data_IF_468688037244
#
_entry.id   IF_468688037244
#
_cell.length_a   1.000
_cell.length_b   1.000
_cell.length_c   1.000
_cell.angle_alpha   90.00
_cell.angle_beta   90.00
_cell.angle_gamma   90.00
#
_symmetry.space_group_name_H-M   'P 1'
#
loop_
_entity.id
_entity.type
_entity.pdbx_description
1 polymer ?
#
# COMPACT_ATOMS: atom_id res chain seq x y z
N UNK A 1 -9.69 -34.10 11.50
CA UNK A 1 -9.59 -33.10 12.13
C UNK A 1 -8.38 -32.11 11.75
N UNK A 2 -7.24 -32.79 10.85
CA UNK A 2 -6.22 -31.55 11.16
C UNK A 2 -6.15 -30.88 9.66
N UNK A 3 -7.15 -31.44 8.75
CA UNK A 3 -7.34 -30.72 7.40
C UNK A 3 -7.66 -29.45 7.49
N UNK A 4 -8.97 -29.00 8.72
CA UNK A 4 -9.31 -27.96 8.56
C UNK A 4 -8.00 -26.74 9.11
N UNK A 5 -7.86 -27.21 9.53
CA UNK A 5 -6.31 -26.15 10.09
C UNK A 5 -5.74 -25.34 9.46
N UNK A 6 -5.22 -26.60 8.63
CA UNK A 6 -4.39 -26.44 6.94
C UNK A 6 -4.92 -25.20 6.37
N UNK A 7 -6.14 -25.60 6.14
CA UNK A 7 -6.98 -24.53 5.12
C UNK A 7 -7.08 -23.07 5.65
N UNK A 8 -7.28 -23.24 7.02
CA UNK A 8 -7.68 -22.05 7.82
C UNK A 8 -6.16 -21.09 7.67
N UNK A 9 -4.76 -21.78 7.63
CA UNK A 9 -3.14 -21.52 7.67
C UNK A 9 -3.44 -20.80 6.79
N UNK A 10 -3.53 -21.14 4.97
CA UNK A 10 -3.89 -21.13 4.69
C UNK A 10 -4.53 -19.97 3.74
N UNK A 11 -5.54 -19.55 4.47
CA UNK A 11 -6.64 -18.41 4.45
C UNK A 11 -5.70 -17.46 4.93
N UNK A 12 -5.33 -17.46 6.57
CA UNK A 12 -4.57 -16.57 7.23
C UNK A 12 -3.37 -15.90 6.67
N UNK A 13 -2.50 -17.14 6.20
CA UNK A 13 -0.93 -16.74 5.23
C UNK A 13 -1.61 -15.64 4.15
N UNK A 14 -2.47 -16.35 3.20
CA UNK A 14 -2.97 -15.78 1.85
C UNK A 14 -3.09 -14.00 2.43
N UNK A 15 -4.11 -14.06 3.23
CA UNK A 15 -4.70 -12.09 3.42
C UNK A 15 -3.33 -12.00 4.36
N UNK A 16 -2.66 -12.18 5.00
CA UNK A 16 -1.38 -11.93 5.02
C UNK A 16 -0.43 -11.52 4.17
N UNK A 17 -0.50 -12.19 3.39
CA UNK A 17 0.18 -11.99 1.86
C UNK A 17 -0.08 -11.20 1.19
N UNK A 18 -1.61 -10.90 1.04
CA UNK A 18 -2.34 -9.97 0.29
C UNK A 18 -1.66 -8.07 1.14
N UNK A 19 -1.94 -8.30 2.19
CA UNK A 19 -1.76 -7.01 3.41
C UNK A 19 -0.46 -6.65 3.07
N UNK A 20 0.88 -7.83 3.15
CA UNK A 20 2.29 -7.66 3.50
C UNK A 20 2.59 -8.55 1.70
N UNK A 21 2.46 -7.76 0.44
CA UNK A 21 2.37 -7.85 -0.53
C UNK A 21 3.27 -6.87 -0.66
N UNK A 22 4.64 -7.16 -0.42
CA UNK A 22 5.99 -5.94 -0.63
C UNK A 22 5.66 -5.19 -1.52
N UNK A 23 5.53 -3.76 -1.28
CA UNK A 23 5.62 -2.62 -2.21
C UNK A 23 6.46 -2.90 -3.38
N UNK A 24 6.57 -3.46 -4.61
CA UNK A 24 7.01 -3.53 -5.17
C UNK A 24 7.87 -2.36 -5.67
N UNK A 25 9.29 -2.06 -5.66
CA UNK A 25 9.76 -0.20 -6.00
C UNK A 25 8.95 0.25 -6.92
N UNK A 26 8.36 -0.81 -8.10
CA UNK A 26 6.96 0.08 -8.21
C UNK A 26 6.14 1.34 -7.84
N UNK A 27 5.67 0.83 -7.22
CA UNK A 27 4.42 1.73 -6.47
C UNK A 27 5.30 3.10 -5.78
N UNK A 28 6.23 3.02 -5.19
CA UNK A 28 6.68 3.98 -4.69
C UNK A 28 7.61 4.81 -5.64
N UNK A 29 7.93 4.48 -6.67
CA UNK A 29 8.37 4.80 -8.28
C UNK A 29 7.35 5.30 -8.89
N UNK A 30 6.32 4.74 -8.93
CA UNK A 30 5.14 5.53 -9.81
C UNK A 30 4.25 6.42 -8.65
N UNK A 31 4.46 6.83 -7.92
CA UNK A 31 4.26 8.11 -6.74
C UNK A 31 4.78 9.15 -7.04
N UNK A 32 6.39 8.72 -6.89
CA UNK A 32 7.49 9.43 -7.24
C UNK A 32 7.35 10.37 -8.93
N UNK A 33 7.01 9.23 -9.86
CA UNK A 33 6.44 9.50 -11.42
C UNK A 33 5.25 10.87 -10.97
N UNK A 34 4.21 10.33 -10.84
CA UNK A 34 3.09 11.13 -10.51
C UNK A 34 3.38 12.62 -9.98
N UNK A 35 4.59 12.59 -8.77
CA UNK A 35 4.86 13.84 -7.78
C UNK A 35 5.87 14.23 -8.77
N UNK A 36 5.90 13.80 -10.29
CA UNK A 36 7.46 14.87 -11.12
C UNK A 36 9.16 14.79 -10.42
N UNK A 37 9.40 14.02 -9.80
CA UNK A 37 10.38 12.93 -9.16
C UNK A 37 10.85 13.95 -7.54
N UNK A 38 9.63 14.45 -7.01
CA UNK A 38 9.15 15.46 -5.95
C UNK A 38 9.02 14.36 -4.65
N UNK A 39 10.06 13.96 -4.22
CA UNK A 39 10.65 13.21 -3.22
C UNK A 39 9.87 13.87 -1.92
N UNK A 40 10.04 15.30 -1.66
CA UNK A 40 9.33 15.72 -0.28
C UNK A 40 7.85 15.80 -0.90
N UNK A 41 7.19 15.74 -1.73
CA UNK A 41 6.02 15.96 -2.08
C UNK A 41 5.24 14.35 -1.92
N UNK A 42 5.73 13.34 -2.50
CA UNK A 42 5.48 11.89 -2.16
C UNK A 42 5.17 11.53 -0.97
N UNK A 43 6.64 11.77 0.42
CA UNK A 43 6.73 11.51 1.66
C UNK A 43 5.45 12.29 2.20
N UNK A 44 5.44 13.82 1.86
CA UNK A 44 3.81 14.45 2.48
C UNK A 44 2.40 13.53 2.11
N UNK A 45 2.38 12.78 1.02
CA UNK A 45 1.04 12.64 0.52
C UNK A 45 1.01 11.36 1.48
N UNK A 46 2.08 10.36 1.60
CA UNK A 46 2.08 9.05 1.77
C UNK A 46 1.64 9.39 3.79
N UNK A 47 2.70 10.56 4.20
CA UNK A 47 2.59 10.57 5.44
C UNK A 47 0.87 11.38 6.14
N UNK A 48 0.38 11.97 5.33
CA UNK A 48 -1.31 12.13 5.19
C UNK A 48 -2.15 10.94 4.90
N UNK A 49 -2.01 10.09 4.39
CA UNK A 49 -2.35 8.82 4.23
C UNK A 49 -2.28 8.07 5.22
N UNK A 50 -1.32 7.70 6.46
CA UNK A 50 -0.86 7.62 7.61
C UNK A 50 -1.55 7.92 8.48
N UNK A 51 -1.97 9.61 8.68
CA UNK A 51 -2.62 9.99 9.55
C UNK A 51 -4.02 10.38 9.36
N UNK A 52 -4.68 9.75 8.09
CA UNK A 52 -5.90 9.17 8.08
C UNK A 52 -6.29 8.04 8.47
N UNK A 53 -5.27 7.48 8.47
CA UNK A 53 -5.63 6.00 8.36
C UNK A 53 -4.27 4.94 8.96
N UNK A 54 -4.45 5.44 10.43
CA UNK A 54 -3.35 4.94 11.14
C UNK A 54 -2.75 3.06 11.34
N UNK A 55 -4.20 2.60 10.95
CA UNK A 55 -4.00 1.48 10.88
C UNK A 55 -3.78 0.59 9.78
N UNK A 56 -3.06 1.77 9.12
CA UNK A 56 -2.59 0.46 7.31
C UNK A 56 -1.18 0.93 7.31
N UNK A 57 -0.15 -0.08 6.63
CA UNK A 57 1.10 0.21 6.78
C UNK A 57 1.62 1.13 5.55
N UNK A 58 2.52 1.64 5.86
CA UNK A 58 3.44 2.67 4.59
C UNK A 58 3.29 2.16 3.37
N UNK A 59 2.50 0.46 2.94
CA UNK A 59 2.54 -0.28 1.64
C UNK A 59 1.52 0.51 0.87
N UNK A 60 0.46 0.09 2.01
CA UNK A 60 -1.27 0.59 1.51
C UNK A 60 -1.35 2.40 1.92
N UNK A 61 -0.74 2.85 2.44
CA UNK A 61 -0.66 4.32 1.98
C UNK A 61 -0.22 4.94 0.64
N UNK A 62 1.30 4.47 0.42
CA UNK A 62 1.72 4.49 -0.92
C UNK A 62 0.61 4.39 -1.94
N UNK A 63 0.20 3.38 -2.09
CA UNK A 63 -0.78 2.99 -3.21
C UNK A 63 -2.37 4.03 -2.99
N UNK A 64 -2.96 4.02 -1.88
CA UNK A 64 -3.74 5.08 -1.90
C UNK A 64 -3.31 6.68 -2.15
N UNK A 65 -2.26 7.23 -2.01
CA UNK A 65 -1.77 8.12 -2.22
C UNK A 65 -1.68 7.86 -3.84
N UNK A 66 -1.26 7.25 -4.68
CA UNK A 66 -1.11 6.99 -6.10
C UNK A 66 -2.26 6.90 -6.47
N UNK A 67 -3.45 6.37 -6.16
CA UNK A 67 -5.18 6.39 -6.69
C UNK A 67 -5.51 8.04 -6.54
N UNK A 68 -5.59 8.43 -5.75
CA UNK A 68 -5.73 9.96 -5.01
C UNK A 68 -4.85 10.96 -6.29
N UNK A 69 -3.90 10.89 -6.52
CA UNK A 69 -3.00 11.65 -7.51
C UNK A 69 -3.81 11.29 -8.87
N UNK A 70 -4.14 10.02 -8.66
CA UNK A 70 -4.15 9.37 -10.52
C UNK A 70 -5.96 10.20 -10.89
N UNK A 71 -6.44 10.12 -9.54
CA UNK A 71 -8.03 10.76 -9.58
C UNK A 71 -7.89 11.92 -9.99
N UNK A 72 -7.10 12.68 -9.07
CA UNK A 72 -6.92 13.89 -8.92
C UNK A 72 -6.43 14.97 -10.80
N UNK A 73 -6.15 14.24 -11.28
CA UNK A 73 -5.44 14.05 -12.51
C UNK A 73 -6.71 13.91 -14.11
N UNK A 74 -7.64 13.29 -13.76
CA UNK A 74 -8.95 13.16 -14.60
C UNK A 74 -9.77 14.41 -14.55
#
# INVERSE_FOLDING_TARGET
>A
MPLVFLILLGIAAYALYRVYQPVSKGSESELLRLCLGDDALANRLIRRELELSPEIGRAEAVRRAVIACQRDRR
#
